data_IF_692060744931
#
_entry.id   IF_692060744931
#
_cell.length_a   1.000
_cell.length_b   1.000
_cell.length_c   1.000
_cell.angle_alpha   90.00
_cell.angle_beta   90.00
_cell.angle_gamma   90.00
#
_symmetry.space_group_name_H-M   'P 1'
#
loop_
_entity.id
_entity.type
_entity.pdbx_description
1 polymer ?
#
# COMPACT_ATOMS: atom_id res chain seq x y z
N UNK A 1 -7.78 3.52 15.90
CA UNK A 1 -7.62 4.48 17.13
C UNK A 1 -8.77 5.70 16.91
N UNK A 2 -8.44 6.87 15.26
CA UNK A 2 -9.22 7.29 15.22
C UNK A 2 -10.86 7.37 15.60
N UNK A 3 -11.19 6.33 14.27
CA UNK A 3 -12.45 6.08 14.33
C UNK A 3 -13.26 5.68 15.36
N UNK A 4 -12.83 5.35 16.34
CA UNK A 4 -13.52 5.29 18.09
C UNK A 4 -13.66 6.17 18.61
N UNK A 5 -12.85 7.34 18.42
CA UNK A 5 -12.94 8.43 19.14
C UNK A 5 -13.72 9.47 18.61
N UNK A 6 -14.00 9.57 17.44
CA UNK A 6 -15.00 10.74 16.62
C UNK A 6 -16.48 9.31 16.36
N UNK A 7 -16.88 11.01 16.78
CA UNK A 7 -18.71 10.20 17.12
C UNK A 7 -19.15 11.14 15.81
N UNK A 8 -20.47 10.71 14.92
CA UNK A 8 -21.12 11.51 14.35
C UNK A 8 -22.73 11.05 14.02
N UNK A 9 -23.71 11.72 14.73
CA UNK A 9 -24.91 10.82 14.90
C UNK A 9 -25.48 10.43 15.71
N UNK A 10 -24.65 10.61 17.09
CA UNK A 10 -24.69 10.29 18.51
C UNK A 10 -23.72 8.78 18.65
N UNK A 11 -23.19 8.60 17.64
CA UNK A 11 -21.74 7.20 17.92
C UNK A 11 -21.09 6.98 17.16
N UNK A 12 -20.04 6.28 17.54
CA UNK A 12 -18.98 6.36 16.90
C UNK A 12 -18.76 6.24 15.72
N UNK A 13 -17.85 6.50 14.84
CA UNK A 13 -17.71 6.84 12.55
C UNK A 13 -17.89 5.24 12.83
N UNK A 14 -16.66 4.33 13.68
CA UNK A 14 -16.30 2.83 13.25
C UNK A 14 -17.74 1.82 13.35
N UNK A 15 -18.61 2.73 13.42
CA UNK A 15 -20.20 1.79 13.45
C UNK A 15 -20.87 1.77 12.56
N UNK A 16 -20.63 2.64 11.12
CA UNK A 16 -21.13 2.73 9.67
C UNK A 16 -20.24 2.01 9.15
N UNK A 17 -21.52 0.96 8.11
CA UNK A 17 -20.86 -0.05 7.26
C UNK A 17 -19.70 0.42 6.44
N UNK A 18 -19.99 1.60 5.95
CA UNK A 18 -18.63 2.24 4.79
C UNK A 18 -17.41 2.42 5.44
N UNK A 19 -17.50 2.88 7.25
CA UNK A 19 -16.45 3.38 7.81
C UNK A 19 -15.90 1.47 7.98
N UNK A 20 -16.28 0.89 7.89
CA UNK A 20 -16.04 -0.80 8.40
C UNK A 20 -15.41 -1.01 7.45
N UNK A 21 -16.20 -1.20 6.16
CA UNK A 21 -15.38 -1.22 4.51
C UNK A 21 -14.41 -1.19 4.35
N UNK A 22 -14.12 0.09 4.65
CA UNK A 22 -12.73 0.73 4.51
C UNK A 22 -11.65 0.37 5.15
N UNK A 23 -12.10 0.32 6.43
CA UNK A 23 -10.97 -0.56 7.58
C UNK A 23 -10.65 -1.42 6.91
N UNK A 24 -11.29 -2.99 7.37
CA UNK A 24 -11.37 -3.95 6.37
C UNK A 24 -10.47 -4.06 5.26
N UNK A 25 -10.99 -2.80 4.23
CA UNK A 25 -9.85 -2.71 2.98
C UNK A 25 -8.45 -2.59 3.09
N UNK A 26 -8.32 -1.72 4.01
CA UNK A 26 -6.90 -1.22 4.66
C UNK A 26 -6.55 -2.10 5.29
N UNK A 27 -6.73 -3.02 6.34
CA UNK A 27 -6.33 -4.30 7.05
C UNK A 27 -6.04 -5.42 5.85
N UNK A 28 -6.75 -5.67 4.73
CA UNK A 28 -6.60 -6.66 3.83
C UNK A 28 -5.36 -6.31 3.19
N UNK A 29 -4.76 -4.81 2.44
CA UNK A 29 -4.03 -4.91 1.60
C UNK A 29 -2.60 -4.51 2.46
N UNK A 30 -2.56 -4.18 4.38
CA UNK A 30 -1.39 -4.86 4.95
C UNK A 30 -1.02 -5.80 4.99
N UNK A 31 -1.92 -6.65 5.48
CA UNK A 31 -1.89 -8.57 5.55
C UNK A 31 -1.33 -8.86 4.04
N UNK A 32 -1.92 -8.53 3.26
CA UNK A 32 -0.87 -9.02 1.73
C UNK A 32 0.49 -8.61 1.19
N UNK A 33 0.35 -7.33 2.02
CA UNK A 33 1.82 -6.95 1.42
C UNK A 33 2.86 -7.69 2.68
N UNK A 34 2.61 -7.63 3.98
CA UNK A 34 3.37 -8.47 4.79
C UNK A 34 3.38 -10.03 4.77
N UNK A 35 2.36 -10.47 3.89
CA UNK A 35 2.56 -11.71 3.40
C UNK A 35 3.72 -11.97 2.07
N UNK A 36 3.25 -11.24 1.51
CA UNK A 36 4.69 -11.13 0.39
C UNK A 36 5.42 -11.21 0.14
N UNK A 37 5.95 -10.06 1.32
CA UNK A 37 6.93 -9.90 1.66
C UNK A 37 7.74 -11.08 2.63
N UNK A 38 7.05 -11.68 3.60
CA UNK A 38 7.38 -12.88 4.19
C UNK A 38 8.02 -14.00 3.59
N UNK A 39 6.52 -14.02 2.27
CA UNK A 39 7.36 -15.02 1.45
C UNK A 39 8.44 -14.57 0.55
N UNK A 40 9.15 -13.78 0.40
CA UNK A 40 10.41 -13.19 -0.52
C UNK A 40 11.41 -13.30 0.76
N UNK A 41 10.98 -13.00 2.22
CA UNK A 41 12.35 -12.83 2.62
C UNK A 41 13.03 -14.61 3.15
N UNK A 42 11.71 -15.59 3.24
CA UNK A 42 12.01 -17.38 3.31
C UNK A 42 12.80 -17.04 1.65
N UNK A 43 12.23 -17.35 0.69
CA UNK A 43 13.00 -17.25 -0.71
C UNK A 43 14.40 -16.99 -0.58
N UNK A 44 14.17 -15.57 -0.01
CA UNK A 44 16.29 -15.19 -0.05
C UNK A 44 16.55 -16.17 1.09
N UNK A 45 16.32 -16.36 2.46
CA UNK A 45 17.18 -17.46 3.30
C UNK A 45 17.31 -18.58 2.40
N UNK A 46 16.19 -19.50 1.81
CA UNK A 46 16.59 -20.83 0.87
C UNK A 46 17.79 -20.38 -0.03
N UNK A 47 17.86 -19.09 -1.14
CA UNK A 47 18.53 -19.34 -2.01
C UNK A 47 19.25 -18.48 -2.28
N UNK A 48 19.85 -17.58 -1.18
CA UNK A 48 20.69 -16.58 -0.38
C UNK A 48 20.42 -15.28 -1.31
N UNK A 49 19.83 -15.35 -2.11
CA UNK A 49 19.55 -13.91 -2.69
C UNK A 49 17.85 -13.69 -3.36
N UNK A 50 17.72 -12.34 -3.84
CA UNK A 50 16.12 -12.00 -4.34
C UNK A 50 16.27 -11.86 -5.53
N UNK A 51 15.83 -12.53 -6.95
CA UNK A 51 15.83 -11.89 -8.08
C UNK A 51 15.36 -10.53 -8.68
N UNK A 52 15.86 -9.94 -9.73
CA UNK A 52 15.08 -8.75 -9.68
C UNK A 52 13.61 -8.55 -10.01
N UNK A 53 13.19 -9.34 -10.62
CA UNK A 53 12.01 -9.55 -11.03
C UNK A 53 11.48 -9.90 -9.63
N UNK A 54 11.32 -10.55 -8.64
CA UNK A 54 10.68 -10.96 -7.44
C UNK A 54 10.99 -9.59 -6.58
N UNK A 55 11.74 -8.74 -6.39
CA UNK A 55 12.02 -7.70 -6.08
C UNK A 55 11.33 -6.66 -6.39
N UNK A 56 11.28 -6.18 -8.22
CA UNK A 56 10.39 -5.65 -8.81
C UNK A 56 8.95 -5.41 -8.74
N UNK A 57 8.17 -7.06 -8.31
CA UNK A 57 6.83 -7.28 -7.92
C UNK A 57 6.48 -6.95 -6.81
N UNK A 58 7.28 -7.30 -5.72
CA UNK A 58 7.38 -6.46 -4.12
C UNK A 58 7.15 -5.43 -4.30
N UNK A 59 8.08 -4.65 -5.08
CA UNK A 59 7.98 -2.94 -4.66
C UNK A 59 6.78 -2.57 -5.56
N UNK A 60 6.16 -2.77 -6.97
CA UNK A 60 4.50 -2.62 -7.64
C UNK A 60 3.86 -2.83 -6.59
N UNK A 61 3.75 -4.10 -6.32
CA UNK A 61 2.49 -4.45 -5.26
C UNK A 61 2.60 -3.51 -4.32
N UNK A 62 3.53 -3.76 -3.21
CA UNK A 62 3.71 -2.94 -2.06
C UNK A 62 3.03 -1.60 -1.89
N UNK A 63 3.70 -1.18 -3.22
CA UNK A 63 3.74 0.53 -3.07
C UNK A 63 2.21 0.82 -4.11
N UNK A 64 1.82 0.26 -4.62
CA UNK A 64 0.05 0.75 -4.84
C UNK A 64 -0.54 0.84 -3.67
N UNK A 65 -0.77 -0.65 -3.26
CA UNK A 65 -1.37 -0.90 -2.09
C UNK A 65 -1.08 0.08 -1.04
N UNK A 66 0.31 0.56 -0.78
CA UNK A 66 0.16 1.80 0.62
C UNK A 66 -0.20 2.50 0.25
N UNK A 67 -0.23 3.02 -0.89
CA UNK A 67 -1.18 4.61 -1.57
C UNK A 67 -2.86 4.16 -1.51
N UNK A 68 -3.11 2.79 -1.83
CA UNK A 68 -4.51 2.85 -1.56
C UNK A 68 -4.88 3.01 -0.34
N UNK A 69 -4.24 2.09 0.45
CA UNK A 69 -4.77 2.11 2.30
C UNK A 69 -4.42 3.95 2.60
N UNK A 70 -2.97 4.56 2.19
CA UNK A 70 -3.54 5.63 2.59
C UNK A 70 -4.24 6.88 2.49
N UNK A 71 -4.85 6.69 1.00
CA UNK A 71 -5.92 7.36 0.45
C UNK A 71 -7.32 6.88 1.11
N UNK A 72 -7.75 5.73 1.49
CA UNK A 72 -8.56 5.22 2.27
C UNK A 72 -8.77 5.86 3.90
N UNK A 73 -7.47 5.94 4.66
CA UNK A 73 -7.41 6.67 5.46
C UNK A 73 -7.32 7.47 5.98
N UNK A 74 -6.71 8.45 4.93
CA UNK A 74 -6.71 9.62 5.04
C UNK A 74 -8.94 10.30 4.52
N UNK A 75 -9.24 9.78 3.63
CA UNK A 75 -10.88 9.88 3.20
C UNK A 75 -11.79 9.27 4.13
N UNK A 76 -11.08 8.41 5.40
CA UNK A 76 -11.99 8.20 6.41
C UNK A 76 -11.74 9.40 7.38
N UNK A 77 -10.65 9.81 7.41
CA UNK A 77 -10.49 11.05 8.29
C UNK A 77 -11.29 12.28 8.23
N UNK A 78 -11.97 12.22 6.50
CA UNK A 78 -12.88 13.48 6.41
C UNK A 78 -11.61 14.74 6.37
N UNK A 79 -11.96 16.25 6.89
CA UNK A 79 -11.26 17.10 7.14
C UNK A 79 -10.13 17.20 8.40
N UNK A 80 -9.99 16.30 8.84
CA UNK A 80 -9.18 16.10 9.70
C UNK A 80 -7.83 15.55 8.99
N UNK A 81 -8.38 14.40 7.80
CA UNK A 81 -7.35 13.79 7.10
C UNK A 81 -6.56 14.57 6.33
N UNK A 82 -6.75 16.05 6.02
CA UNK A 82 -5.81 17.04 5.56
C UNK A 82 -4.84 17.83 6.14
N UNK A 83 -4.80 17.53 7.62
CA UNK A 83 -4.29 18.38 8.72
C UNK A 83 -2.75 17.05 8.97
N UNK A 84 -2.01 17.93 9.07
CA UNK A 84 -0.27 17.16 9.56
C UNK A 84 -0.27 17.23 10.93
N UNK A 85 -1.07 17.49 12.00
CA UNK A 85 -1.50 17.21 13.17
C UNK A 85 -1.55 15.37 13.12
N UNK A 86 -2.35 15.17 12.46
CA UNK A 86 -2.83 13.37 12.45
C UNK A 86 -2.14 12.66 11.60
N UNK A 87 -0.95 12.84 10.94
CA UNK A 87 0.21 12.42 10.46
C UNK A 87 -0.36 11.68 8.55
N UNK A 88 -1.71 11.26 8.97
CA UNK A 88 -2.52 10.71 7.31
C UNK A 88 -2.16 11.54 6.07
N UNK A 89 -1.85 12.97 6.24
CA UNK A 89 -1.68 14.05 5.41
C UNK A 89 -0.41 13.54 4.51
N UNK A 90 0.80 13.56 5.72
CA UNK A 90 1.94 13.45 5.36
C UNK A 90 2.24 11.91 5.10
N UNK A 91 1.87 11.03 5.57
CA UNK A 91 1.98 9.68 4.75
C UNK A 91 1.28 9.30 2.99
N UNK A 92 0.19 10.27 3.25
CA UNK A 92 -0.39 10.36 1.96
C UNK A 92 0.54 11.12 1.08
N UNK A 93 1.18 12.02 1.58
CA UNK A 93 2.40 12.37 0.81
C UNK A 93 3.45 11.42 0.08
N UNK A 94 4.32 11.11 1.62
CA UNK A 94 5.28 9.87 1.09
C UNK A 94 4.62 8.75 0.99
N UNK A 95 3.55 8.17 0.56
CA UNK A 95 3.07 7.30 -0.48
C UNK A 95 3.61 7.82 -1.90
N UNK A 96 2.79 9.25 -2.52
CA UNK A 96 3.70 9.32 -3.82
C UNK A 96 4.87 9.16 -3.82
N UNK A 97 5.48 9.34 -3.03
CA UNK A 97 7.11 9.47 -3.45
C UNK A 97 7.39 8.41 -3.19
N UNK A 98 7.41 7.70 -2.39
CA UNK A 98 7.14 5.76 -2.46
C UNK A 98 7.56 5.54 -3.75
N UNK A 99 5.99 5.75 -4.36
CA UNK A 99 5.35 5.01 -5.45
C UNK A 99 6.09 5.49 -6.84
N UNK A 100 6.85 6.67 -6.81
CA UNK A 100 7.63 7.11 -8.01
C UNK A 100 8.98 6.84 -8.31
N UNK A 101 9.75 6.84 -6.94
CA UNK A 101 10.76 6.92 -6.51
C UNK A 101 11.89 5.02 -6.69
N UNK A 102 13.02 4.80 -6.72
CA UNK A 102 13.33 3.31 -6.59
C UNK A 102 13.11 2.64 -8.53
N UNK A 103 12.99 3.27 -9.46
CA UNK A 103 11.90 2.71 -10.40
C UNK A 103 10.51 3.11 -10.72
N UNK A 104 9.75 3.51 -11.33
CA UNK A 104 8.03 3.46 -11.24
C UNK A 104 7.38 2.18 -10.86
N UNK A 105 6.42 2.52 -10.74
CA UNK A 105 4.91 1.38 -10.35
C UNK A 105 5.46 0.70 -11.95
N UNK A 106 5.35 1.43 -13.12
CA UNK A 106 5.26 1.11 -14.62
C UNK A 106 6.85 0.60 -14.65
N UNK A 107 7.81 1.14 -14.37
CA UNK A 107 8.91 0.25 -14.78
C UNK A 107 9.08 -1.20 -14.16
N UNK A 108 8.67 -0.85 -12.58
CA UNK A 108 8.98 -2.67 -11.82
C UNK A 108 7.78 -3.45 -12.52
N UNK A 109 6.27 -2.68 -13.09
CA UNK A 109 5.59 -3.98 -13.94
C UNK A 109 6.04 -4.38 -15.04
N UNK A 110 6.99 -3.54 -16.07
CA UNK A 110 7.46 -4.36 -17.30
C UNK A 110 8.82 -4.62 -16.90
N UNK A 111 9.85 -4.40 -16.18
CA UNK A 111 10.11 -5.43 -15.66
C UNK A 111 10.00 -7.10 -15.17
N UNK A 112 9.13 -7.00 -14.85
CA UNK A 112 8.22 -8.19 -14.30
C UNK A 112 7.30 -8.66 -15.31
N UNK A 113 6.83 -8.17 -16.27
CA UNK A 113 5.87 -8.36 -17.67
C UNK A 113 7.08 -9.15 -18.66
N UNK A 114 8.52 -8.68 -18.85
CA UNK A 114 9.56 -9.03 -19.80
C UNK A 114 9.95 -10.47 -18.71
N UNK A 115 9.74 -10.42 -17.77
CA UNK A 115 10.59 -11.86 -16.90
C UNK A 115 9.66 -13.13 -17.33
N UNK A 116 8.10 -12.57 -17.22
CA UNK A 116 7.14 -13.62 -17.39
C UNK A 116 6.59 -14.09 -19.09
N UNK A 117 6.98 -13.02 -19.84
CA UNK A 117 6.87 -12.76 -21.27
C UNK A 117 7.77 -13.38 -22.28
N UNK A 118 9.32 -12.86 -21.86
CA UNK A 118 10.41 -12.88 -22.55
C UNK A 118 10.52 -11.88 -23.74
N UNK A 119 9.31 -11.13 -23.63
CA UNK A 119 9.52 -9.73 -24.74
C UNK A 119 9.33 -8.35 -24.28
N UNK A 120 10.20 -7.62 -23.86
CA UNK A 120 10.93 -5.99 -23.70
C UNK A 120 9.77 -5.54 -24.18
N UNK A 121 8.53 -4.78 -23.25
CA UNK A 121 8.10 -3.71 -23.79
C UNK A 121 8.51 -2.05 -23.38
N UNK A 122 9.91 -2.15 -23.13
CA UNK A 122 10.54 -0.91 -23.24
C UNK A 122 11.64 -0.79 -23.79
N UNK A 123 12.45 0.62 -24.00
CA UNK A 123 13.47 0.96 -24.81
C UNK A 123 14.65 1.27 -23.64
#
# INVERSE_FOLDING_TARGET
AYCNQRAQFGRPITSFQLVQAKLVQMLGNVTAMLSMMRQLTRLQERDGFVSHERASLAKAFCSEKMRETVALARGVMGGNGILLEYDVARLFADAEAVYSYEGTYEMNTLIVGRAITGISAFV
#
